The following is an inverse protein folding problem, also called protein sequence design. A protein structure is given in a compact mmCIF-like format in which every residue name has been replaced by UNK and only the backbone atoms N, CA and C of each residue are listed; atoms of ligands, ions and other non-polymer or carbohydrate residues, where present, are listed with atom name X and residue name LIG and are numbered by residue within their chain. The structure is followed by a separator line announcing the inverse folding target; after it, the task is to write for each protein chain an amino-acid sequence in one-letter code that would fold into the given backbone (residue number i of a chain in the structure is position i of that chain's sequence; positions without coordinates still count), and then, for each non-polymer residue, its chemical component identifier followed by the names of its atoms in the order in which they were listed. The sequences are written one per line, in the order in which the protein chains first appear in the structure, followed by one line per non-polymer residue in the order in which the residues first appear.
data_IF_699661194945
#
_entry.id   IF_699661194945
#
_cell.length_a   1.000
_cell.length_b   1.000
_cell.length_c   1.000
_cell.angle_alpha   90.00
_cell.angle_beta   90.00
_cell.angle_gamma   90.00
#
_symmetry.space_group_name_H-M   'P 1'
#
loop_
_entity.id
_entity.type
_entity.pdbx_description
1 polymer ?
#
# COMPACT_ATOMS: atom_id res chain seq x y z
N UNK A 1 2.73 46.34 1.69
CA UNK A 1 3.88 45.48 2.54
C UNK A 1 3.04 44.34 3.17
N UNK A 2 3.49 42.98 2.57
CA UNK A 2 2.74 41.60 3.06
C UNK A 2 3.24 41.53 4.60
N UNK A 3 2.11 42.12 5.13
CA UNK A 3 2.66 42.01 6.87
C UNK A 3 2.31 40.51 7.10
N UNK A 4 3.21 39.89 7.81
CA UNK A 4 3.14 38.11 8.31
C UNK A 4 2.00 38.18 9.01
N UNK A 5 1.05 39.23 9.68
CA UNK A 5 -0.57 38.86 9.82
C UNK A 5 -1.47 38.06 9.13
N UNK A 6 -0.69 38.08 7.69
CA UNK A 6 -1.54 37.05 6.56
C UNK A 6 -1.39 35.34 6.99
N UNK A 7 -0.60 35.57 7.81
CA UNK A 7 -0.71 34.04 8.46
C UNK A 7 -1.56 33.33 9.42
N UNK A 8 -2.45 34.47 10.03
CA UNK A 8 -3.01 34.65 11.03
C UNK A 8 -4.46 34.30 10.40
N UNK A 9 -4.84 34.31 8.95
CA UNK A 9 -6.24 34.08 8.68
C UNK A 9 -6.27 32.79 8.47
N UNK A 10 -7.59 32.39 8.34
CA UNK A 10 -8.14 31.07 8.49
C UNK A 10 -7.94 29.94 7.80
N UNK A 11 -7.35 30.67 6.28
CA UNK A 11 -6.65 30.06 5.21
C UNK A 11 -5.65 29.14 5.69
N UNK A 12 -4.79 29.77 6.42
CA UNK A 12 -3.70 29.36 6.88
C UNK A 12 -3.93 28.41 8.38
N UNK A 13 -5.42 28.00 9.04
CA UNK A 13 -5.25 26.90 9.56
C UNK A 13 -5.16 25.53 9.44
N UNK A 14 -5.05 25.07 10.51
CA UNK A 14 -4.94 23.61 10.89
C UNK A 14 -6.11 22.61 9.89
N UNK A 15 -7.02 22.71 10.05
CA UNK A 15 -8.16 22.55 9.91
C UNK A 15 -8.01 22.60 7.40
N UNK A 16 -8.13 24.22 7.30
CA UNK A 16 -7.92 24.38 5.93
C UNK A 16 -6.32 23.93 5.37
N UNK A 17 -5.38 23.90 6.17
CA UNK A 17 -3.95 23.19 5.14
C UNK A 17 -4.23 21.86 4.87
N UNK A 18 -4.65 20.92 6.34
CA UNK A 18 -5.15 19.75 6.03
C UNK A 18 -6.00 19.56 5.10
N UNK A 19 -7.24 19.87 5.09
CA UNK A 19 -8.16 19.67 3.83
C UNK A 19 -7.46 20.08 2.37
N UNK A 20 -6.72 21.27 2.16
CA UNK A 20 -5.43 21.64 1.35
C UNK A 20 -4.85 21.13 0.79
N UNK A 21 -4.12 20.08 1.36
CA UNK A 21 -2.86 18.67 0.84
C UNK A 21 -3.62 17.48 0.78
N UNK A 22 -4.66 17.52 1.06
CA UNK A 22 -5.70 16.25 1.02
C UNK A 22 -6.51 16.28 -0.35
N UNK A 23 -6.69 17.85 -1.01
CA UNK A 23 -7.49 17.73 -2.18
C UNK A 23 -6.44 18.05 -3.15
N UNK A 24 -5.83 18.07 -3.19
CA UNK A 24 -3.98 18.13 -4.34
C UNK A 24 -4.54 16.85 -5.24
N UNK A 25 -3.60 16.86 -6.68
CA UNK A 25 -4.22 16.04 -7.25
C UNK A 25 -3.28 14.93 -6.95
N UNK A 26 -3.96 13.73 -6.87
CA UNK A 26 -3.16 12.79 -6.48
C UNK A 26 -2.39 11.90 -7.72
N UNK A 27 -1.28 11.28 -7.76
CA UNK A 27 -0.79 11.01 -8.51
C UNK A 27 -0.31 9.26 -7.86
N UNK A 28 -1.01 8.41 -8.60
CA UNK A 28 -1.13 6.63 -7.87
C UNK A 28 0.46 6.77 -8.84
N UNK A 29 1.14 5.65 -7.49
CA UNK A 29 1.36 4.53 -7.90
C UNK A 29 1.32 3.29 -8.55
N UNK A 30 1.68 2.37 -8.80
CA UNK A 30 1.82 1.23 -9.28
C UNK A 30 0.75 0.64 -8.48
N UNK A 31 1.04 0.25 -7.59
CA UNK A 31 0.08 -0.88 -5.98
C UNK A 31 -0.89 0.17 -5.91
N UNK A 32 -1.02 1.68 -5.81
CA UNK A 32 -1.90 2.41 -5.38
C UNK A 32 -3.59 2.26 -6.80
N UNK A 33 -2.59 2.07 -7.78
CA UNK A 33 -3.49 2.18 -9.40
C UNK A 33 -4.47 0.94 -9.43
N UNK A 34 -3.60 0.24 -8.57
CA UNK A 34 -4.57 -1.48 -8.59
C UNK A 34 -5.80 -1.20 -7.65
N UNK A 35 -5.86 -0.48 -6.71
CA UNK A 35 -6.89 0.12 -5.84
C UNK A 35 -7.01 -1.26 -4.92
N UNK A 36 -5.81 -1.78 -4.37
CA UNK A 36 -5.97 -3.16 -3.91
C UNK A 36 -6.04 -3.25 -1.88
N UNK A 37 -5.59 -1.49 -1.82
CA UNK A 37 -5.53 -1.15 -0.53
C UNK A 37 -6.80 -0.51 0.10
N UNK A 38 -7.52 -0.54 1.14
CA UNK A 38 -8.99 0.23 1.91
C UNK A 38 -7.85 1.13 2.68
N UNK A 39 -8.32 2.20 2.46
CA UNK A 39 -8.11 3.48 2.86
C UNK A 39 -9.18 3.76 4.49
N UNK A 40 -8.79 3.89 5.34
CA UNK A 40 -10.02 4.43 6.26
C UNK A 40 -8.55 4.73 7.60
N UNK A 41 -9.28 5.92 8.20
CA UNK A 41 -9.19 6.54 9.51
C UNK A 41 -9.41 5.70 10.70
N UNK A 42 -8.29 5.67 12.03
CA UNK A 42 -8.79 5.49 12.95
C UNK A 42 -8.64 6.53 14.36
N UNK A 43 -9.42 6.68 15.24
CA UNK A 43 -9.03 7.44 16.50
C UNK A 43 -7.46 7.19 17.51
N UNK A 44 -6.78 6.08 17.07
CA UNK A 44 -5.83 5.80 18.18
C UNK A 44 -4.85 5.43 17.39
N UNK A 45 -3.73 5.17 17.90
CA UNK A 45 -2.17 5.03 17.13
C UNK A 45 -1.84 3.33 16.38
N UNK A 46 -2.71 2.62 17.38
CA UNK A 46 -2.64 1.05 17.30
C UNK A 46 -3.83 0.11 16.99
N UNK A 47 -3.96 -0.30 15.80
CA UNK A 47 -4.68 -1.70 15.57
C UNK A 47 -4.87 -2.87 15.96
N UNK A 48 -5.95 -3.39 16.03
CA UNK A 48 -5.57 -4.65 16.90
C UNK A 48 -6.32 -5.40 15.68
N UNK A 49 -5.52 -6.73 14.85
CA UNK A 49 -6.17 -7.41 14.09
C UNK A 49 -6.44 -8.66 14.68
N UNK A 50 -7.90 -9.54 14.79
CA UNK A 50 -8.27 -10.23 14.99
C UNK A 50 -7.26 -11.90 14.22
N UNK A 51 -6.90 -12.64 14.92
CA UNK A 51 -6.27 -13.89 13.95
C UNK A 51 -7.37 -14.82 13.80
N UNK A 52 -8.05 -15.20 13.72
CA UNK A 52 -9.23 -16.16 13.86
C UNK A 52 -8.72 -17.60 13.35
N UNK A 53 -9.12 -18.21 14.51
CA UNK A 53 -8.33 -19.62 14.03
C UNK A 53 -9.46 -20.92 13.62
N UNK A 54 -10.51 -20.43 13.65
CA UNK A 54 -11.42 -21.15 13.13
C UNK A 54 -11.43 -22.34 11.95
N UNK A 55 -11.45 -23.30 11.73
CA UNK A 55 -11.64 -24.69 10.99
C UNK A 55 -13.16 -25.19 11.25
N UNK A 56 -13.72 -24.75 10.10
CA UNK A 56 -15.41 -25.20 9.57
C UNK A 56 -15.83 -26.67 10.33
N UNK A 57 -16.12 -26.63 11.44
CA UNK A 57 -16.27 -27.80 12.15
C UNK A 57 -18.03 -28.34 11.72
N UNK A 58 -17.65 -29.81 11.18
CA UNK A 58 -18.87 -29.90 10.40
C UNK A 58 -19.77 -30.50 11.46
N UNK A 59 -21.01 -30.59 11.97
CA UNK A 59 -21.73 -30.73 13.17
C UNK A 59 -22.44 -32.29 12.58
N UNK A 60 -21.81 -32.99 13.23
CA UNK A 60 -22.03 -34.62 13.52
C UNK A 60 -24.18 -34.69 13.87
N UNK A 61 -24.74 -35.90 13.16
CA UNK A 61 -26.22 -35.75 13.00
C UNK A 61 -25.76 -36.64 14.11
N UNK A 62 -27.21 -36.24 15.43
CA UNK A 62 -27.40 -36.06 16.20
C UNK A 62 -28.81 -36.91 16.38
N UNK A 63 -29.13 -37.87 17.13
CA UNK A 63 -30.38 -38.86 17.50
C UNK A 63 -31.44 -37.43 18.36
N UNK A 64 -32.82 -37.65 17.58
CA UNK A 64 -33.98 -36.70 17.94
C UNK A 64 -34.38 -37.10 20.43
N UNK A 65 -34.18 -35.81 20.38
CA UNK A 65 -34.30 -36.29 22.08
C UNK A 65 -32.39 -36.29 22.47
N UNK A 66 -31.42 -36.31 22.01
CA UNK A 66 -30.46 -36.26 22.35
C UNK A 66 -29.60 -34.56 22.86
N UNK A 67 -28.98 -34.68 23.13
CA UNK A 67 -28.60 -33.39 23.91
C UNK A 67 -27.29 -32.93 22.76
N UNK A 68 -26.93 -31.87 22.15
CA UNK A 68 -26.33 -31.17 21.23
C UNK A 68 -24.72 -31.43 21.66
N UNK A 69 -23.82 -31.47 20.64
CA UNK A 69 -22.41 -30.44 21.09
C UNK A 69 -22.38 -29.54 21.21
N UNK A 70 -22.06 -29.09 22.68
CA UNK A 70 -21.41 -27.88 23.04
C UNK A 70 -20.37 -27.15 22.36
N UNK A 71 -20.73 -26.04 21.39
CA UNK A 71 -19.23 -25.41 20.55
C UNK A 71 -18.73 -24.60 21.78
N UNK A 72 -17.75 -24.99 21.85
CA UNK A 72 -16.69 -23.70 22.88
C UNK A 72 -16.30 -22.32 22.18
N UNK A 73 -16.26 -21.44 22.93
CA UNK A 73 -16.17 -20.22 22.18
C UNK A 73 -14.62 -20.18 22.31
N UNK A 74 -14.00 -19.82 20.65
CA UNK A 74 -12.90 -19.61 20.36
C UNK A 74 -12.42 -18.51 20.85
N UNK A 75 -11.41 -18.77 21.76
CA UNK A 75 -10.40 -17.36 22.55
C UNK A 75 -9.89 -16.98 21.04
N UNK A 76 -10.66 -15.40 20.92
CA UNK A 76 -9.57 -14.86 20.32
C UNK A 76 -8.03 -14.19 20.10
N UNK A 77 -7.47 -14.46 19.50
CA UNK A 77 -5.53 -13.80 19.81
C UNK A 77 -5.79 -12.52 18.90
N UNK A 78 -5.84 -11.20 19.34
CA UNK A 78 -5.82 -10.16 19.00
C UNK A 78 -4.45 -9.43 18.99
N UNK A 79 -3.61 -9.34 17.76
CA UNK A 79 -2.28 -8.51 17.74
C UNK A 79 -2.54 -6.97 17.11
N UNK A 80 -1.80 -6.67 18.19
CA UNK A 80 -1.20 -5.23 17.87
C UNK A 80 -0.38 -4.79 16.86
N UNK A 81 -0.70 -3.33 16.09
CA UNK A 81 -0.04 -3.10 15.16
C UNK A 81 0.13 -1.12 15.34
N UNK A 82 1.30 -1.24 15.70
CA UNK A 82 1.14 0.67 15.61
C UNK A 82 1.43 1.36 14.28
N UNK A 83 0.80 2.40 14.51
CA UNK A 83 0.59 3.37 13.15
C UNK A 83 2.57 4.44 12.92
N UNK A 84 3.31 4.01 11.64
CA UNK A 84 4.33 4.78 11.68
C UNK A 84 4.04 6.40 11.58
N UNK A 85 5.14 7.42 12.03
CA UNK A 85 4.71 8.74 12.11
C UNK A 85 5.85 9.23 10.90
N UNK A 86 5.59 9.82 9.81
CA UNK A 86 6.41 10.38 8.46
C UNK A 86 6.07 12.00 8.51
N UNK A 87 6.98 12.59 9.61
CA UNK A 87 7.14 14.04 9.21
C UNK A 87 7.87 14.48 8.14
N UNK A 88 7.63 15.89 7.65
CA UNK A 88 7.96 16.23 6.63
C UNK A 88 7.83 18.30 6.83
N UNK A 89 9.15 18.74 7.31
CA UNK A 89 9.06 20.02 7.50
C UNK A 89 9.49 20.91 6.07
N UNK A 90 9.24 21.97 5.96
CA UNK A 90 9.64 22.87 5.21
C UNK A 90 10.06 24.35 5.75
N UNK A 91 10.59 25.50 5.26
CA UNK A 91 10.62 26.57 5.59
C UNK A 91 9.88 27.63 4.36
N UNK A 92 9.47 29.03 4.85
CA UNK A 92 9.06 29.93 3.55
C UNK A 92 10.04 30.90 4.53
N UNK A 93 10.73 31.31 3.62
CA UNK A 93 11.48 32.62 4.27
C UNK A 93 10.59 33.88 4.04
N UNK A 94 10.91 35.30 5.09
CA UNK A 94 10.37 36.47 4.93
C UNK A 94 10.95 36.78 3.36
N UNK A 95 12.18 36.90 2.76
CA UNK A 95 12.48 37.28 1.82
C UNK A 95 11.68 36.71 0.50
N UNK A 96 11.45 35.29 0.64
CA UNK A 96 10.96 35.02 0.28
C UNK A 96 9.35 35.49 -0.65
N UNK A 97 8.71 35.85 0.50
CA UNK A 97 7.39 36.70 0.28
C UNK A 97 7.75 37.77 -0.05
N UNK A 98 9.11 38.59 0.49
CA UNK A 98 9.29 40.01 -0.45
C UNK A 98 9.75 40.14 -1.55
N UNK A 99 9.11 40.27 -2.52
CA UNK A 99 8.94 40.25 -3.89
C UNK A 99 7.70 39.09 -4.61
N UNK A 100 7.01 38.48 -3.71
CA UNK A 100 5.65 38.14 -4.76
C UNK A 100 4.81 39.21 -4.96
N UNK A 101 5.11 39.79 -6.34
CA UNK A 101 4.00 40.73 -6.40
C UNK A 101 2.75 39.89 -7.21
N UNK A 102 1.52 40.31 -6.44
CA UNK A 102 0.17 39.81 -7.28
C UNK A 102 0.59 40.45 -8.76
N UNK A 103 0.73 39.28 -9.57
CA UNK A 103 0.66 39.77 -11.36
C UNK A 103 -0.75 39.60 -11.87
N UNK A 104 -1.14 40.90 -12.20
CA UNK A 104 -3.06 41.30 -12.79
C UNK A 104 -4.03 41.17 -11.61
N UNK A 105 -4.94 40.57 -11.36
CA UNK A 105 -5.87 40.93 -10.56
C UNK A 105 -6.17 40.12 -9.23
N UNK A 106 -4.68 39.17 -9.09
CA UNK A 106 -4.77 38.60 -7.67
C UNK A 106 -4.73 39.34 -6.44
N UNK A 107 -4.82 38.74 -5.52
CA UNK A 107 -4.97 39.35 -4.02
C UNK A 107 -3.54 39.16 -3.99
N UNK A 108 -3.05 39.48 -2.77
CA UNK A 108 -1.68 39.24 -1.93
C UNK A 108 -1.67 38.04 -1.26
N UNK A 109 -3.03 37.80 -0.76
CA UNK A 109 -3.07 36.33 -0.14
C UNK A 109 -3.03 35.66 -0.54
N UNK A 110 -3.59 35.37 -2.03
CA UNK A 110 -3.62 34.76 -3.08
C UNK A 110 -1.75 33.95 -3.38
N UNK A 111 -1.03 35.00 -3.58
CA UNK A 111 0.10 34.98 -3.98
C UNK A 111 0.83 34.02 -2.76
N UNK A 112 0.68 34.17 -1.59
CA UNK A 112 1.33 34.11 -0.80
C UNK A 112 0.64 32.46 -0.25
N UNK A 113 -1.12 31.93 -0.83
CA UNK A 113 -1.39 30.33 -0.88
C UNK A 113 -0.59 30.08 -2.31
N UNK A 114 -0.53 29.70 -3.10
CA UNK A 114 0.18 29.65 -4.29
C UNK A 114 1.19 28.96 -3.37
N UNK A 115 2.40 29.98 -2.67
CA UNK A 115 3.76 29.45 -2.74
C UNK A 115 3.37 28.15 -1.39
N UNK A 116 2.85 28.74 -0.03
CA UNK A 116 2.54 27.82 0.35
C UNK A 116 1.75 26.06 0.13
N UNK A 117 0.75 26.46 -0.87
CA UNK A 117 0.26 24.88 -1.91
C UNK A 117 1.11 24.62 -2.29
N UNK A 118 2.18 25.10 -3.31
CA UNK A 118 3.67 24.99 -3.87
C UNK A 118 3.94 24.11 -3.15
N UNK A 119 4.43 24.21 -1.81
CA UNK A 119 5.51 23.10 -0.69
C UNK A 119 4.87 22.21 -0.52
N UNK A 120 3.47 22.09 0.00
CA UNK A 120 2.82 21.09 0.48
C UNK A 120 2.47 20.10 -0.55
N UNK A 121 2.60 20.87 -2.29
CA UNK A 121 2.30 19.55 -3.02
C UNK A 121 3.60 19.21 -3.43
N UNK A 122 4.57 19.59 -2.37
CA UNK A 122 5.95 18.83 -2.45
C UNK A 122 5.87 17.46 -1.36
N UNK A 123 5.83 18.17 -0.43
CA UNK A 123 5.59 17.25 0.28
C UNK A 123 4.50 15.89 0.46
N UNK A 124 3.46 16.29 -0.15
CA UNK A 124 2.58 15.39 -0.32
C UNK A 124 3.03 14.63 -1.50
N UNK A 125 3.72 14.57 -2.86
CA UNK A 125 4.74 13.82 -3.68
C UNK A 125 5.67 12.67 -2.92
N UNK A 126 6.06 13.14 -1.98
CA UNK A 126 6.91 12.53 -0.91
C UNK A 126 6.83 11.80 -0.06
N UNK A 127 5.29 11.75 0.84
CA UNK A 127 4.81 11.20 1.58
C UNK A 127 4.14 10.09 0.53
N UNK A 128 3.27 10.40 -0.33
CA UNK A 128 2.60 9.42 -1.74
C UNK A 128 3.53 8.60 -1.88
N UNK A 129 4.60 8.43 -2.24
CA UNK A 129 5.83 8.17 -2.51
C UNK A 129 6.19 7.15 -1.28
N UNK A 130 6.28 7.72 -0.21
CA UNK A 130 6.65 6.33 0.85
C UNK A 130 5.51 5.69 1.25
N UNK A 131 4.02 5.85 1.15
CA UNK A 131 3.19 5.16 1.22
C UNK A 131 2.92 3.84 0.25
N UNK A 132 3.53 4.37 -1.47
CA UNK A 132 3.91 3.64 -2.01
C UNK A 132 4.93 2.56 -1.52
N UNK A 133 6.07 2.94 -0.99
CA UNK A 133 6.91 1.83 -0.41
C UNK A 133 6.53 1.06 0.55
N UNK A 134 5.43 1.67 1.28
CA UNK A 134 4.94 1.20 2.51
C UNK A 134 3.90 -0.15 2.58
N UNK A 135 2.73 0.19 1.43
CA UNK A 135 2.12 -0.75 0.76
C UNK A 135 3.22 -1.62 0.26
N UNK A 136 3.90 -1.60 -0.39
CA UNK A 136 4.89 -2.70 -1.57
C UNK A 136 5.45 -3.45 -0.09
N UNK A 137 6.37 -2.72 1.07
CA UNK A 137 6.73 -3.65 2.07
C UNK A 137 5.97 -4.52 2.75
N UNK A 138 4.06 -4.05 3.07
CA UNK A 138 3.39 -5.04 3.25
C UNK A 138 3.14 -5.92 2.12
N UNK A 139 2.95 -5.46 1.37
CA UNK A 139 2.93 -7.16 0.17
C UNK A 139 4.02 -8.21 0.40
N UNK A 140 5.32 -7.35 0.41
CA UNK A 140 6.42 -8.52 0.54
C UNK A 140 6.60 -9.14 2.20
N UNK A 141 5.85 -8.70 3.13
CA UNK A 141 5.17 -8.67 4.45
C UNK A 141 6.43 -8.30 5.21
N UNK A 142 6.90 -7.12 5.00
CA UNK A 142 8.36 -6.19 5.60
C UNK A 142 8.16 -5.16 5.08
N UNK A 143 7.94 -4.30 6.10
CA UNK A 143 7.66 -2.85 6.13
C UNK A 143 9.14 -2.39 6.31
N UNK A 144 9.70 -1.12 5.21
CA UNK A 144 11.05 -1.22 5.67
C UNK A 144 10.92 0.61 5.85
N UNK A 145 11.79 1.08 6.47
CA UNK A 145 12.04 2.50 6.58
C UNK A 145 12.59 3.56 4.85
N UNK A 146 12.61 4.59 5.20
CA UNK A 146 12.97 5.08 4.28
C UNK A 146 14.67 4.99 3.38
N UNK A 147 15.09 4.28 4.08
CA UNK A 147 17.09 3.80 4.44
C UNK A 147 17.26 2.49 3.44
N UNK A 148 15.44 1.81 3.47
CA UNK A 148 15.54 0.49 2.60
C UNK A 148 15.97 -0.54 3.08
N UNK A 149 15.97 -0.24 4.84
CA UNK A 149 16.97 -1.43 5.56
C UNK A 149 16.61 -1.60 6.77
N UNK A 150 16.14 -0.47 7.82
CA UNK A 150 15.36 -0.61 9.10
C UNK A 150 13.96 -1.19 8.74
N UNK A 151 14.16 -2.29 9.25
CA UNK A 151 12.38 -2.53 9.59
C UNK A 151 11.84 -2.16 10.32
N UNK A 152 10.65 -1.80 9.78
CA UNK A 152 9.41 -0.80 11.12
C UNK A 152 8.31 -2.12 11.12
N UNK A 153 8.06 -3.08 10.44
CA UNK A 153 7.18 -4.18 10.98
C UNK A 153 7.36 -5.62 9.93
N UNK A 154 7.98 -6.40 10.26
CA UNK A 154 7.76 -7.72 10.15
C UNK A 154 6.48 -8.41 10.21
N UNK A 155 5.55 -8.20 9.52
CA UNK A 155 4.11 -9.09 9.21
C UNK A 155 4.48 -10.24 9.40
N UNK A 156 5.06 -11.29 9.09
CA UNK A 156 5.05 -12.67 9.28
C UNK A 156 5.41 -12.83 10.69
N UNK A 157 6.63 -12.44 10.72
CA UNK A 157 7.13 -12.86 12.48
C UNK A 157 6.31 -11.96 13.10
N UNK A 158 5.60 -11.18 13.08
CA UNK A 158 3.91 -10.34 14.25
C UNK A 158 2.88 -11.13 13.95
N UNK A 159 2.83 -12.19 13.11
CA UNK A 159 1.61 -13.14 13.37
C UNK A 159 1.90 -14.39 13.23
N UNK A 160 3.28 -14.90 13.48
CA UNK A 160 3.94 -16.27 13.98
C UNK A 160 3.49 -17.17 12.80
N UNK A 161 3.84 -17.00 11.85
CA UNK A 161 3.52 -17.52 10.19
C UNK A 161 4.23 -17.27 10.01
N UNK A 162 4.98 -18.71 9.15
CA UNK A 162 6.26 -18.72 8.13
C UNK A 162 5.43 -18.09 6.23
N UNK A 163 6.13 -17.73 5.60
CA UNK A 163 5.80 -17.30 4.05
C UNK A 163 6.00 -18.54 3.32
N UNK A 164 4.91 -18.85 2.51
CA UNK A 164 4.42 -19.50 1.66
C UNK A 164 5.16 -19.37 0.34
N UNK A 165 6.00 -20.43 0.02
CA UNK A 165 6.82 -20.08 -1.41
C UNK A 165 6.91 -21.65 -2.34
N UNK A 166 6.59 -21.25 -3.48
CA UNK A 166 6.49 -22.46 -4.43
C UNK A 166 7.38 -21.85 -5.59
N UNK A 167 8.16 -23.38 -6.33
CA UNK A 167 8.97 -23.20 -7.62
C UNK A 167 7.77 -23.28 -9.01
N UNK A 168 8.20 -22.44 -9.76
CA UNK A 168 7.85 -22.56 -11.11
C UNK A 168 7.87 -23.22 -12.01
N UNK A 169 9.44 -24.06 -11.76
CA UNK A 169 10.19 -25.15 -12.67
C UNK A 169 10.80 -24.15 -13.67
N UNK A 170 10.30 -22.73 -14.26
CA UNK A 170 10.87 -22.00 -15.01
C UNK A 170 12.15 -22.62 -15.73
N UNK A 171 12.90 -23.20 -15.38
CA UNK A 171 14.44 -23.44 -15.93
C UNK A 171 14.66 -24.83 -16.52
N UNK A 172 13.26 -25.80 -16.61
CA UNK A 172 12.56 -27.15 -17.17
C UNK A 172 11.77 -26.90 -18.15
N UNK A 173 12.20 -26.92 -19.38
CA UNK A 173 11.71 -26.42 -20.72
C UNK A 173 10.22 -27.39 -20.85
N UNK A 174 9.92 -28.67 -20.15
CA UNK A 174 9.21 -29.74 -19.72
C UNK A 174 7.88 -29.63 -18.64
N UNK A 175 8.07 -28.17 -17.93
CA UNK A 175 7.55 -28.20 -16.93
C UNK A 175 6.08 -27.44 -17.40
N UNK A 176 5.23 -28.09 -16.91
CA UNK A 176 3.57 -27.69 -17.16
C UNK A 176 3.49 -26.31 -16.43
N UNK A 177 3.74 -25.23 -16.85
CA UNK A 177 3.28 -24.18 -16.19
C UNK A 177 1.86 -24.09 -16.00
N UNK A 178 0.81 -24.43 -16.73
CA UNK A 178 -0.54 -24.10 -16.65
C UNK A 178 -1.12 -25.08 -15.46
N UNK A 179 -0.20 -26.28 -15.23
CA UNK A 179 -0.09 -27.18 -13.69
C UNK A 179 -0.03 -26.22 -12.64
N UNK A 180 1.24 -25.64 -12.58
CA UNK A 180 1.83 -24.79 -11.55
C UNK A 180 0.91 -23.78 -11.14
N UNK A 181 0.36 -22.71 -12.66
CA UNK A 181 -0.44 -21.85 -12.02
C UNK A 181 -1.83 -22.92 -10.95
N UNK A 182 -2.20 -23.54 -11.32
CA UNK A 182 -3.46 -24.38 -11.09
C UNK A 182 -2.32 -24.51 -9.15
N UNK A 183 -1.99 -25.25 -9.33
CA UNK A 183 -0.85 -25.61 -7.64
C UNK A 183 -0.70 -24.13 -7.05
N UNK A 184 -0.26 -23.31 -7.69
CA UNK A 184 -0.22 -21.83 -7.09
C UNK A 184 -1.32 -21.09 -6.22
N UNK A 185 -2.73 -20.95 -6.95
CA UNK A 185 -3.99 -20.84 -6.77
C UNK A 185 -4.65 -21.76 -5.32
N UNK A 186 -3.95 -22.87 -5.31
CA UNK A 186 -4.99 -23.66 -4.42
C UNK A 186 -3.92 -23.42 -3.66
N UNK A 187 -2.86 -23.31 -3.53
CA UNK A 187 -2.42 -22.89 -1.68
C UNK A 187 -2.35 -21.38 -1.79
N UNK A 188 -3.08 -20.52 -2.18
CA UNK A 188 -3.22 -19.34 -2.08
C UNK A 188 -4.63 -19.38 -1.33
N UNK A 189 -5.91 -19.90 -2.26
CA UNK A 189 -7.03 -20.18 -1.84
C UNK A 189 -6.76 -20.97 -0.54
N UNK A 190 -6.24 -22.20 -0.44
CA UNK A 190 -6.46 -22.44 0.83
C UNK A 190 -5.64 -21.59 2.22
N UNK A 191 -5.36 -20.73 1.83
CA UNK A 191 -5.04 -19.46 2.89
C UNK A 191 -5.62 -18.51 3.10
N UNK A 192 -6.54 -18.34 2.19
CA UNK A 192 -8.01 -17.74 2.36
C UNK A 192 -9.13 -17.88 3.00
N UNK A 193 -9.20 -19.38 3.22
CA UNK A 193 -10.25 -20.16 3.42
C UNK A 193 -11.49 -19.87 2.68
N UNK A 194 -12.53 -19.60 3.60
CA UNK A 194 -14.29 -19.36 2.45
C UNK A 194 -13.92 -17.93 1.93
N UNK A 195 -13.18 -16.96 1.91
CA UNK A 195 -13.23 -15.75 1.67
C UNK A 195 -13.13 -15.77 0.18
N UNK A 196 -14.24 -15.03 -0.78
CA UNK A 196 -13.99 -15.08 -2.06
C UNK A 196 -12.85 -13.88 -2.56
N UNK A 197 -12.19 -13.82 -3.82
CA UNK A 197 -11.28 -13.08 -4.37
C UNK A 197 -12.28 -13.05 -5.90
N UNK A 198 -11.29 -12.08 -6.32
CA UNK A 198 -12.26 -11.95 -7.94
C UNK A 198 -11.01 -12.07 -8.63
N UNK A 199 -10.08 -12.58 -8.41
CA UNK A 199 -8.72 -12.98 -9.09
C UNK A 199 -7.18 -12.66 -8.19
N UNK A 200 -6.81 -12.95 -9.47
CA UNK A 200 -4.94 -13.19 -9.18
C UNK A 200 -3.83 -12.80 -9.83
N UNK A 201 -3.00 -11.49 -9.46
CA UNK A 201 -2.34 -11.16 -9.91
C UNK A 201 -0.64 -11.51 -9.11
N UNK A 202 -0.04 -12.16 -10.05
CA UNK A 202 1.86 -11.75 -10.19
C UNK A 202 2.37 -11.08 -10.55
N UNK A 203 3.00 -10.09 -9.74
CA UNK A 203 3.84 -9.35 -9.45
C UNK A 203 5.27 -9.79 -9.98
N UNK A 204 5.93 -9.80 -11.07
CA UNK A 204 6.98 -10.61 -11.98
C UNK A 204 8.55 -9.98 -11.71
N UNK A 205 9.43 -10.02 -11.14
CA UNK A 205 11.24 -9.74 -11.35
C UNK A 205 11.25 -9.63 -12.67
N UNK A 206 12.69 -9.35 -12.72
CA UNK A 206 13.15 -9.21 -14.51
C UNK A 206 13.91 -10.44 -15.12
N UNK A 207 14.30 -11.15 -14.14
CA UNK A 207 14.61 -12.15 -14.81
C UNK A 207 13.62 -13.77 -15.04
N UNK A 208 12.71 -13.65 -13.89
CA UNK A 208 11.77 -14.45 -13.57
C UNK A 208 10.66 -13.95 -14.83
N UNK A 209 10.51 -13.12 -15.21
CA UNK A 209 9.57 -12.52 -16.36
C UNK A 209 9.81 -13.14 -17.60
N UNK A 210 11.20 -12.94 -17.51
CA UNK A 210 12.36 -12.97 -19.40
C UNK A 210 12.26 -14.00 -19.35
N UNK A 211 12.10 -15.59 -18.03
CA UNK A 211 12.07 -16.94 -18.40
C UNK A 211 10.14 -16.94 -18.67
N UNK A 212 9.67 -16.63 -17.98
CA UNK A 212 8.07 -16.86 -18.37
C UNK A 212 7.24 -16.86 -19.64
N UNK A 213 8.14 -15.32 -20.11
CA UNK A 213 7.35 -15.37 -21.20
C UNK A 213 7.99 -15.94 -22.36
N UNK A 214 9.28 -16.87 -22.57
CA UNK A 214 9.84 -17.44 -23.37
C UNK A 214 9.57 -19.29 -23.16
N UNK A 215 9.02 -19.34 -22.11
CA UNK A 215 8.42 -20.63 -22.03
C UNK A 215 7.84 -21.84 -22.82
N UNK A 216 8.08 -22.76 -22.94
CA UNK A 216 7.35 -23.67 -24.17
C UNK A 216 5.87 -23.77 -23.87
N UNK A 217 5.21 -24.10 -22.70
CA UNK A 217 4.40 -24.56 -22.27
C UNK A 217 3.23 -22.86 -22.64
N UNK A 218 3.79 -21.58 -22.53
CA UNK A 218 3.59 -20.53 -22.32
C UNK A 218 3.21 -20.30 -24.35
N UNK A 219 4.59 -20.47 -24.41
CA UNK A 219 4.58 -20.26 -26.41
C UNK A 219 3.42 -21.16 -26.94
N UNK A 220 3.43 -21.97 -26.83
CA UNK A 220 2.41 -22.96 -27.43
C UNK A 220 1.30 -22.60 -27.56
N UNK A 221 0.67 -22.14 -26.23
CA UNK A 221 -0.76 -21.62 -25.66
C UNK A 221 -0.98 -20.55 -26.74
N UNK A 222 0.06 -19.65 -26.82
CA UNK A 222 -0.28 -17.96 -27.56
C UNK A 222 0.19 -18.46 -28.97
N UNK A 223 0.72 -19.17 -29.29
CA UNK A 223 0.62 -19.67 -30.78
C UNK A 223 -0.60 -19.56 -31.50
N UNK A 224 -1.19 -20.50 -30.51
CA UNK A 224 -2.16 -21.38 -31.13
C UNK A 224 -3.85 -20.65 -30.62
N UNK A 225 -3.51 -19.17 -30.04
CA UNK A 225 -4.56 -18.14 -29.60
C UNK A 225 -4.68 -16.80 -30.20
N UNK A 226 -6.14 -16.09 -30.76
CA UNK A 226 -6.41 -14.92 -30.98
C UNK A 226 -5.06 -13.80 -30.30
N UNK A 227 -4.95 -14.18 -29.09
CA UNK A 227 -4.26 -13.60 -28.13
C UNK A 227 -2.65 -13.85 -28.41
N UNK A 228 -2.11 -14.02 -29.48
CA UNK A 228 -1.19 -14.18 -30.12
C UNK A 228 -0.43 -12.45 -30.82
N UNK A 229 -1.43 -11.85 -30.33
CA UNK A 229 -1.03 -10.16 -30.68
C UNK A 229 -0.43 -9.55 -29.65
N UNK A 230 -1.03 -9.75 -28.68
CA UNK A 230 -0.03 -9.00 -27.37
C UNK A 230 0.89 -9.82 -26.76
N UNK A 231 1.51 -10.98 -27.02
CA UNK A 231 3.07 -11.10 -26.98
C UNK A 231 3.62 -10.84 -28.41
N UNK A 232 3.16 -10.53 -29.56
CA UNK A 232 4.18 -9.43 -30.25
C UNK A 232 3.89 -7.58 -30.11
N UNK A 233 2.80 -7.59 -29.49
CA UNK A 233 3.38 -5.90 -29.18
C UNK A 233 4.18 -5.88 -27.86
N UNK A 234 4.01 -4.60 -27.23
CA UNK A 234 5.24 -4.63 -25.87
C UNK A 234 5.24 -6.10 -25.06
N UNK A 235 6.39 -6.17 -24.91
CA UNK A 235 7.08 -7.51 -24.41
C UNK A 235 6.57 -7.12 -22.62
N UNK A 236 6.60 -6.25 -22.11
CA UNK A 236 6.29 -5.41 -21.14
C UNK A 236 4.63 -5.67 -20.58
N UNK A 237 3.90 -6.01 -21.89
CA UNK A 237 2.69 -5.51 -21.43
C UNK A 237 2.04 -7.50 -20.33
N UNK A 238 1.25 -6.90 -19.46
CA UNK A 238 0.60 -8.02 -18.51
C UNK A 238 -0.58 -8.75 -19.63
N UNK A 239 -0.48 -9.98 -18.94
CA UNK A 239 -1.16 -11.12 -19.85
C UNK A 239 -1.51 -12.06 -18.70
N UNK A 240 -2.84 -12.68 -19.24
CA UNK A 240 -3.55 -13.66 -18.23
C UNK A 240 -2.94 -14.69 -19.00
N UNK A 241 -2.78 -15.88 -18.01
CA UNK A 241 -2.26 -17.36 -18.33
C UNK A 241 -2.58 -18.06 -16.89
N UNK A 242 -3.23 -19.39 -16.71
CA UNK A 242 -3.70 -19.94 -15.95
C UNK A 242 -4.45 -19.37 -15.07
N UNK A 243 -5.49 -18.60 -15.06
CA UNK A 243 -6.12 -18.02 -14.29
C UNK A 243 -5.42 -16.78 -13.13
N UNK A 244 -4.42 -16.23 -13.52
CA UNK A 244 -3.23 -15.16 -13.12
C UNK A 244 -3.00 -14.27 -14.48
N UNK A 245 -3.41 -13.28 -13.46
CA UNK A 245 -2.35 -11.76 -14.09
C UNK A 245 -1.15 -11.88 -14.03
N UNK A 246 -0.56 -11.98 -15.45
CA UNK A 246 0.95 -11.81 -15.22
C UNK A 246 1.38 -10.66 -15.20
N UNK A 247 2.54 -10.23 -14.48
CA UNK A 247 2.63 -8.75 -14.99
C UNK A 247 4.28 -8.36 -14.36
N UNK A 248 4.84 -7.83 -15.70
CA UNK A 248 6.20 -7.40 -15.15
C UNK A 248 6.27 -6.04 -14.01
N UNK A 249 7.31 -6.22 -13.18
CA UNK A 249 7.05 -5.45 -12.46
C UNK A 249 8.53 -5.04 -11.68
N UNK A 250 9.15 -3.85 -12.42
CA UNK A 250 10.62 -3.03 -12.29
C UNK A 250 10.63 -2.23 -11.36
N UNK A 251 9.34 -1.48 -10.20
CA UNK A 251 9.34 -0.64 -9.32
C UNK A 251 10.94 -1.07 -8.04
N UNK A 252 11.90 0.36 -7.97
CA UNK A 252 12.79 0.14 -7.06
C UNK A 252 13.16 1.17 -6.26
N UNK A 253 12.84 1.79 -5.06
CA UNK A 253 12.84 2.65 -4.24
C UNK A 253 13.99 2.38 -3.54
N UNK A 254 14.67 3.58 -3.05
CA UNK A 254 15.93 3.24 -2.16
C UNK A 254 16.78 2.15 -2.82
N UNK A 255 17.05 1.91 -4.25
CA UNK A 255 17.94 0.64 -4.31
C UNK A 255 17.08 -0.44 -4.07
N UNK A 256 16.19 -0.84 -3.57
CA UNK A 256 15.20 -1.81 -3.12
C UNK A 256 14.62 -2.63 -4.02
N UNK A 257 14.99 -3.56 -5.10
CA UNK A 257 13.76 -4.08 -5.50
C UNK A 257 12.34 -4.25 -4.87
N UNK A 258 11.35 -4.26 -5.38
CA UNK A 258 10.17 -4.25 -4.92
C UNK A 258 9.98 -5.93 -4.71
N UNK A 259 10.36 -6.55 -6.00
CA UNK A 259 10.37 -7.87 -6.37
C UNK A 259 11.81 -8.35 -6.79
N UNK A 260 12.56 -9.03 -6.12
CA UNK A 260 13.68 -9.90 -6.39
C UNK A 260 13.39 -10.14 -7.84
N UNK A 261 14.78 -10.33 -8.70
CA UNK A 261 14.66 -10.04 -10.09
C UNK A 261 14.65 -11.72 -10.29
N UNK A 262 14.75 -12.83 -9.96
CA UNK A 262 14.23 -13.80 -10.09
C UNK A 262 13.47 -14.54 -9.17
N UNK A 263 12.36 -13.83 -8.80
CA UNK A 263 10.81 -14.32 -8.43
C UNK A 263 9.70 -13.36 -8.88
N UNK A 264 8.92 -14.10 -8.42
CA UNK A 264 7.48 -13.45 -8.18
C UNK A 264 6.53 -13.26 -7.28
N UNK A 265 5.60 -12.12 -6.92
CA UNK A 265 4.21 -12.06 -5.96
C UNK A 265 3.38 -12.50 -6.47
N UNK A 266 2.68 -13.71 -6.05
CA UNK A 266 1.51 -13.82 -6.47
C UNK A 266 0.35 -13.33 -5.55
N UNK A 267 -0.25 -12.74 -5.50
CA UNK A 267 -1.24 -11.86 -4.86
C UNK A 267 -3.19 -11.70 -5.18
N UNK A 268 -3.86 -12.49 -4.24
CA UNK A 268 -5.25 -12.41 -4.69
C UNK A 268 -5.61 -10.96 -4.78
N UNK A 269 -6.65 -10.78 -5.73
CA UNK A 269 -7.25 -9.35 -5.97
C UNK A 269 -8.59 -9.38 -5.56
N UNK A 270 -9.31 -8.38 -5.30
CA UNK A 270 -10.95 -8.37 -4.66
C UNK A 270 -11.29 -8.69 -3.39
N UNK A 271 -10.18 -9.58 -2.55
CA UNK A 271 -10.55 -9.82 -1.15
C UNK A 271 -10.67 -8.68 -0.22
N UNK A 272 -11.76 -8.47 0.56
CA UNK A 272 -12.37 -7.90 1.49
C UNK A 272 -11.22 -7.59 2.52
N UNK A 273 -11.02 -6.66 2.69
CA UNK A 273 -10.19 -6.42 4.39
C UNK A 273 -8.81 -6.86 3.91
N UNK A 274 -8.20 -7.45 2.93
CA UNK A 274 -7.10 -8.19 3.06
C UNK A 274 -5.87 -7.04 3.15
N UNK A 275 -6.11 -6.19 2.13
CA UNK A 275 -4.79 -5.15 2.43
C UNK A 275 -5.73 -3.91 2.50
N UNK A 276 -5.15 -3.25 4.18
CA UNK A 276 -5.96 -1.88 4.44
C UNK A 276 -4.62 -1.24 5.11
N UNK A 277 -5.08 0.64 4.44
CA UNK A 277 -4.25 1.45 5.14
C UNK A 277 -4.81 2.52 5.90
N UNK A 278 -4.71 2.39 7.45
CA UNK A 278 -5.51 3.22 8.41
C UNK A 278 -4.62 3.86 8.43
N UNK A 279 -5.22 5.00 9.02
CA UNK A 279 -4.55 6.55 9.04
C UNK A 279 -5.49 6.86 10.30
N UNK A 280 -3.93 7.25 11.48
CA UNK A 280 -3.88 7.94 12.61
C UNK A 280 -3.89 8.93 12.94
N UNK A 281 -4.86 9.77 14.10
CA UNK A 281 -4.69 11.44 13.86
C UNK A 281 -2.77 12.30 13.80
N UNK A 282 -2.83 13.24 14.00
CA UNK A 282 -1.72 14.19 13.84
C UNK A 282 -0.75 14.00 15.25
N UNK A 283 0.03 14.13 15.53
CA UNK A 283 0.43 14.62 16.63
C UNK A 283 0.28 16.17 17.14
N UNK A 284 -0.61 16.99 16.19
CA UNK A 284 -1.28 18.35 16.67
C UNK A 284 -1.69 18.39 17.97
N UNK A 285 -2.58 18.86 18.51
CA UNK A 285 -3.53 19.66 19.58
C UNK A 285 -4.39 19.47 19.48
N UNK A 286 -4.50 19.78 17.94
CA UNK A 286 -6.20 20.41 17.49
C UNK A 286 -6.54 19.03 16.67
N UNK A 287 -5.07 18.08 16.86
CA UNK A 287 -6.44 16.74 16.22
C UNK A 287 -6.39 15.63 16.80
N UNK A 288 -6.12 15.65 18.85
CA UNK A 288 -6.12 14.76 19.58
C UNK A 288 -7.78 14.24 19.77
N UNK A 289 -8.02 13.16 19.66
CA UNK A 289 -9.12 12.25 19.59
C UNK A 289 -9.97 12.62 18.20
N UNK A 290 -9.73 13.33 16.96
CA UNK A 290 -9.90 13.14 15.90
C UNK A 290 -9.69 12.08 15.12
N UNK A 291 -10.87 11.56 14.09
CA UNK A 291 -10.68 10.52 13.60
C UNK A 291 -9.36 10.84 12.56
N UNK A 292 -8.52 9.96 11.92
CA UNK A 292 -7.09 10.13 11.25
C UNK A 292 -7.92 10.07 9.71
N UNK A 293 -7.00 10.80 9.23
CA UNK A 293 -6.94 11.17 7.83
C UNK A 293 -5.31 10.89 6.89
N UNK A 294 -5.45 10.86 5.68
CA UNK A 294 -4.00 10.97 5.34
C UNK A 294 -2.94 11.70 5.64
N UNK A 295 -3.70 13.14 5.39
CA UNK A 295 -2.46 13.52 5.74
C UNK A 295 -2.90 15.01 6.62
N UNK A 296 -1.82 15.37 7.10
CA UNK A 296 -2.08 16.70 7.99
C UNK A 296 -0.93 17.54 7.66
N UNK A 297 -1.44 19.10 7.91
CA UNK A 297 -0.41 20.43 7.63
C UNK A 297 -0.34 21.51 8.66
N UNK A 298 0.24 21.95 9.19
CA UNK A 298 0.46 23.13 9.93
C UNK A 298 1.49 24.27 10.02
N UNK A 299 1.49 25.17 10.01
CA UNK A 299 2.55 26.48 9.88
C UNK A 299 2.38 26.60 11.01
N UNK A 300 3.55 27.53 11.69
CA UNK A 300 4.12 28.36 12.34
C UNK A 300 5.38 29.00 12.47
N UNK A 301 5.32 30.30 13.00
CA UNK A 301 6.21 31.38 12.37
C UNK A 301 7.58 31.07 13.18
N UNK A 302 8.83 31.19 12.40
CA UNK A 302 10.15 30.80 12.46
C UNK A 302 10.65 31.93 13.85
N UNK A 303 11.36 30.86 14.38
CA UNK A 303 11.87 32.59 15.58
C UNK A 303 12.26 33.66 14.61
N UNK A 304 12.18 34.49 15.62
CA UNK A 304 12.29 36.09 15.51
C UNK A 304 11.63 36.32 14.32
N UNK A 305 10.74 35.41 13.65
CA UNK A 305 9.55 36.12 12.69
C UNK A 305 10.17 36.59 11.57
N UNK A 306 11.26 35.66 11.23
CA UNK A 306 12.08 35.64 9.87
C UNK A 306 11.07 34.88 8.80
N UNK A 307 10.32 34.26 9.12
CA UNK A 307 9.19 33.76 8.08
C UNK A 307 8.36 32.40 8.59
N UNK A 308 7.71 31.98 7.86
CA UNK A 308 6.85 30.53 8.06
C UNK A 308 7.51 28.71 8.19
N UNK A 309 7.32 28.64 9.15
CA UNK A 309 8.08 26.92 9.28
C UNK A 309 6.32 26.14 8.87
N UNK A 310 6.56 25.31 8.30
CA UNK A 310 5.61 24.31 7.93
C UNK A 310 5.72 23.10 8.48
N UNK A 311 4.88 22.10 8.48
CA UNK A 311 5.43 20.57 8.70
C UNK A 311 4.02 20.19 8.40
N UNK A 312 4.19 19.28 7.23
CA UNK A 312 3.06 18.32 6.36
C UNK A 312 3.29 16.79 7.22
N UNK A 313 2.30 15.88 7.57
CA UNK A 313 2.64 14.84 7.93
C UNK A 313 1.56 13.55 7.61
N UNK A 314 2.05 12.25 7.48
CA UNK A 314 1.15 11.27 7.84
C UNK A 314 1.45 9.65 8.66
N UNK A 315 0.48 9.22 9.67
CA UNK A 315 0.46 8.40 10.11
C UNK A 315 0.11 7.17 9.74
N UNK A 316 0.44 6.44 8.64
CA UNK A 316 -0.23 5.10 8.05
C UNK A 316 -0.07 4.20 8.97
N UNK A 317 -0.86 3.03 8.52
CA UNK A 317 -0.53 1.26 8.99
C UNK A 317 -0.47 1.63 7.97
N UNK A 318 -0.18 0.48 6.67
CA UNK A 318 -0.32 -0.34 5.33
C UNK A 318 -0.38 -1.96 6.35
N UNK A 319 -1.14 -2.93 5.70
CA UNK A 319 -1.29 -3.71 6.34
C UNK A 319 -1.85 -5.32 5.44
N UNK A 320 -0.95 -5.99 5.76
CA UNK A 320 -1.97 -7.55 5.03
C UNK A 320 -2.23 -8.18 6.32
N UNK A 321 -3.61 -8.21 6.52
CA UNK A 321 -4.54 -9.21 7.43
C UNK A 321 -4.24 -10.65 7.22
N UNK A 322 -3.96 -11.36 6.06
CA UNK A 322 -3.96 -12.61 5.71
C UNK A 322 -2.68 -13.20 4.92
N UNK A 323 -1.41 -12.78 5.65
CA UNK A 323 -0.28 -12.37 4.91
C UNK A 323 0.04 -14.25 3.98
N UNK A 324 -0.26 -14.63 4.62
CA UNK A 324 -0.23 -16.60 3.89
C UNK A 324 -0.72 -16.33 2.70
N UNK A 325 -1.86 -15.63 2.42
CA UNK A 325 -2.65 -16.02 1.23
C UNK A 325 -1.92 -14.91 -0.56
N UNK A 326 -0.38 -14.50 0.44
CA UNK A 326 0.61 -13.89 -0.81
C UNK A 326 1.60 -15.14 -0.71
N UNK A 327 1.78 -15.85 -2.10
CA UNK A 327 2.67 -16.75 -2.64
C UNK A 327 3.54 -15.99 -3.38
N UNK A 328 5.13 -16.22 -2.49
CA UNK A 328 6.40 -16.32 -3.52
C UNK A 328 6.74 -17.35 -4.00
N UNK A 329 6.65 -16.98 -5.46
CA UNK A 329 6.99 -17.57 -6.91
C UNK A 329 8.45 -17.55 -6.86
N UNK A 330 9.25 -19.04 -7.49
CA UNK A 330 10.40 -18.99 -7.57
C UNK A 330 10.69 -19.18 -8.82
N UNK A 331 11.91 -19.41 -9.35
CA UNK A 331 12.34 -20.49 -10.60
C UNK A 331 12.14 -21.45 -10.58
#
# INVERSE_FOLDING_TARGET
MADIEIFNDDAFSVSSLTAAINEQEYLPGRISSLGLFQEEGITTLTVQIEKDGDTLALVPAGERGTSGLVVAGTKRNLIPFNTVHLPQRFAIKADEIQGIRAFGTRSELQAVQDVVNKRLARCRRQLDATHEFQRMGALNGQILDADGTTVLLDIYKTFGVTRKKMSMGLNSPDTEIRVKCGDALDLQEDALGSITSSGSRALCGKNFWNKLVVHKSIKETFLNSQQAAALRGDARESFEFGGIVWERYRGKIAGVSFVHDDKALLIPEGVPDLYISVFAPADYMETVNTEGVPYYSKIEPLPFNKGMAGEAQSNPLHLCTRPLAQILLEL
#
